data_IF_929382430014
#
_entry.id   IF_929382430014
#
_cell.length_a   1.000
_cell.length_b   1.000
_cell.length_c   1.000
_cell.angle_alpha   90.00
_cell.angle_beta   90.00
_cell.angle_gamma   90.00
#
_symmetry.space_group_name_H-M   'P 1'
#
loop_
_entity.id
_entity.type
_entity.pdbx_description
1 polymer ?
#
# COMPACT_ATOMS: atom_id res chain seq x y z
N UNK A 1 28.43 54.61 -13.51
CA UNK A 1 28.26 55.00 -14.89
C UNK A 1 29.21 53.38 -14.73
N UNK A 2 28.37 52.06 -15.37
CA UNK A 2 27.63 52.00 -15.99
C UNK A 2 26.49 50.45 -15.66
N UNK A 3 25.58 50.91 -16.21
CA UNK A 3 24.51 50.09 -15.97
C UNK A 3 24.27 48.94 -17.42
N UNK A 4 24.57 47.74 -17.14
CA UNK A 4 24.35 46.72 -18.37
C UNK A 4 23.37 46.00 -18.10
N UNK A 5 22.20 46.29 -18.58
CA UNK A 5 20.95 45.86 -19.05
C UNK A 5 20.83 44.59 -20.34
N UNK A 6 20.21 43.56 -19.96
CA UNK A 6 20.53 43.04 -21.61
C UNK A 6 19.90 41.28 -20.81
N UNK A 7 18.86 40.83 -21.05
CA UNK A 7 18.02 41.32 -22.39
C UNK A 7 17.05 39.97 -22.51
N UNK A 8 15.45 40.72 -22.78
CA UNK A 8 14.78 39.57 -22.39
C UNK A 8 14.59 38.61 -23.50
N UNK A 9 14.31 37.33 -23.28
CA UNK A 9 13.68 36.48 -24.43
C UNK A 9 12.40 36.20 -24.02
N UNK A 10 11.57 36.51 -25.23
CA UNK A 10 10.28 36.44 -24.88
C UNK A 10 9.89 35.27 -25.98
N UNK A 11 10.22 34.09 -25.07
CA UNK A 11 9.55 32.55 -25.72
C UNK A 11 8.22 32.49 -26.08
N UNK A 12 8.04 32.80 -27.21
CA UNK A 12 6.40 32.36 -27.38
C UNK A 12 5.96 30.72 -27.74
N UNK A 13 4.73 30.71 -27.07
CA UNK A 13 4.41 29.28 -27.56
C UNK A 13 4.01 28.83 -29.07
N UNK A 14 4.43 27.91 -29.85
CA UNK A 14 3.95 27.46 -30.81
C UNK A 14 2.99 26.54 -30.67
N UNK A 15 1.57 27.31 -31.12
CA UNK A 15 0.91 25.95 -30.88
C UNK A 15 0.63 25.20 -32.44
N UNK A 16 0.01 24.15 -31.95
CA UNK A 16 -0.34 22.81 -32.70
C UNK A 16 -1.81 21.92 -32.37
N UNK A 17 -3.19 22.87 -32.53
CA UNK A 17 -4.03 22.59 -32.94
C UNK A 17 -3.89 21.06 -33.56
N UNK A 18 -4.32 20.21 -33.09
CA UNK A 18 -4.72 18.95 -33.88
C UNK A 18 -5.99 18.73 -32.79
N UNK A 19 -7.02 18.53 -34.02
CA UNK A 19 -8.04 18.10 -33.34
C UNK A 19 -8.82 16.76 -34.01
N UNK A 20 -9.60 16.07 -33.71
CA UNK A 20 -10.24 14.72 -33.93
C UNK A 20 -10.18 13.51 -33.13
N UNK A 21 -10.81 12.68 -32.60
CA UNK A 21 -12.26 12.22 -33.26
C UNK A 21 -12.76 11.54 -32.21
N UNK A 22 -14.02 12.03 -31.95
CA UNK A 22 -15.36 11.22 -31.66
C UNK A 22 -15.41 10.10 -32.07
N UNK A 23 -15.07 9.12 -31.02
CA UNK A 23 -15.85 7.45 -31.21
C UNK A 23 -16.64 6.82 -29.96
N UNK A 24 -17.75 7.37 -29.90
CA UNK A 24 -18.87 6.98 -28.76
C UNK A 24 -19.17 5.22 -29.37
N UNK A 25 -18.52 4.36 -29.09
CA UNK A 25 -19.50 2.80 -28.90
C UNK A 25 -20.41 2.78 -27.70
N UNK A 26 -21.12 2.70 -27.53
CA UNK A 26 -22.58 2.10 -27.22
C UNK A 26 -22.34 0.45 -26.87
N UNK A 27 -21.96 -0.44 -26.10
CA UNK A 27 -22.26 -1.72 -25.83
C UNK A 27 -23.39 -1.99 -24.71
N UNK A 28 -24.51 -2.50 -24.93
CA UNK A 28 -25.57 -2.67 -24.52
C UNK A 28 -24.95 -4.23 -24.01
N UNK A 29 -24.87 -4.50 -22.81
CA UNK A 29 -24.32 -5.74 -22.27
C UNK A 29 -25.68 -6.24 -21.29
N UNK A 30 -26.67 -6.99 -21.77
CA UNK A 30 -28.28 -7.60 -20.88
C UNK A 30 -27.54 -8.32 -19.90
N UNK A 31 -29.12 -7.59 -18.79
CA UNK A 31 -29.40 -8.63 -17.52
C UNK A 31 -29.15 -9.87 -17.96
N UNK A 32 -28.35 -10.68 -16.95
CA UNK A 32 -28.77 -12.42 -17.05
C UNK A 32 -28.72 -12.79 -15.44
N UNK A 33 -30.39 -12.37 -15.36
CA UNK A 33 -30.61 -13.02 -13.70
C UNK A 33 -30.67 -14.60 -13.48
N UNK A 34 -29.88 -15.07 -12.83
CA UNK A 34 -29.92 -16.63 -12.14
C UNK A 34 -30.67 -16.92 -10.48
N UNK A 35 -31.71 -16.45 -10.24
CA UNK A 35 -32.35 -17.50 -9.04
C UNK A 35 -31.52 -18.24 -8.99
N UNK A 36 -30.84 -19.06 -8.38
CA UNK A 36 -31.02 -20.05 -7.59
C UNK A 36 -31.53 -20.80 -5.94
N UNK A 37 -32.21 -21.41 -5.47
CA UNK A 37 -32.76 -21.90 -4.52
C UNK A 37 -32.59 -22.25 -3.23
N UNK A 38 -32.80 -21.78 -2.34
CA UNK A 38 -32.92 -22.29 -1.03
C UNK A 38 -33.02 -23.72 -1.29
N UNK A 39 -32.14 -24.83 -0.56
CA UNK A 39 -32.72 -25.55 -0.22
C UNK A 39 -32.19 -26.01 0.91
N UNK A 40 -32.51 -26.30 2.72
CA UNK A 40 -32.24 -26.58 3.64
C UNK A 40 -33.17 -27.51 4.40
N UNK A 41 -31.64 -28.80 4.37
CA UNK A 41 -31.87 -29.61 5.52
C UNK A 41 -30.81 -30.20 6.21
N UNK A 42 -30.37 -31.23 6.92
CA UNK A 42 -31.06 -31.21 8.10
C UNK A 42 -30.14 -31.48 9.26
N UNK A 43 -30.92 -31.40 10.48
CA UNK A 43 -29.63 -31.34 12.21
C UNK A 43 -29.18 -33.23 11.93
N UNK A 44 -28.41 -33.08 12.40
CA UNK A 44 -27.50 -34.35 13.24
C UNK A 44 -26.34 -34.14 13.96
N UNK A 45 -26.65 -34.23 15.52
CA UNK A 45 -25.60 -34.47 16.74
C UNK A 45 -25.61 -35.98 16.07
N UNK A 46 -24.26 -36.59 16.45
CA UNK A 46 -23.91 -37.67 17.48
C UNK A 46 -22.40 -36.83 18.37
N UNK A 47 -22.58 -37.27 19.58
CA UNK A 47 -21.54 -37.59 20.69
C UNK A 47 -21.59 -39.04 20.56
N UNK A 48 -20.01 -39.10 20.55
CA UNK A 48 -19.37 -40.41 21.43
C UNK A 48 -18.05 -39.79 22.38
N UNK A 49 -18.00 -39.63 23.65
CA UNK A 49 -17.00 -40.04 24.66
C UNK A 49 -16.26 -41.33 24.15
N UNK A 50 -14.42 -40.85 24.37
CA UNK A 50 -14.27 -41.94 24.18
C UNK A 50 -12.48 -41.18 25.34
N UNK A 51 -12.85 -42.02 26.07
CA UNK A 51 -11.38 -42.08 27.10
C UNK A 51 -10.44 -42.79 26.84
N UNK A 52 -9.51 -42.09 26.50
CA UNK A 52 -7.88 -42.80 26.17
C UNK A 52 -6.88 -42.21 27.41
N UNK A 53 -6.53 -42.81 28.15
CA UNK A 53 -4.80 -42.87 29.03
C UNK A 53 -3.91 -44.18 28.69
N UNK A 54 -3.21 -43.18 28.25
CA UNK A 54 -1.50 -44.00 28.10
C UNK A 54 -0.11 -43.16 28.49
N UNK A 55 0.00 -43.63 29.52
CA UNK A 55 1.36 -42.91 30.09
C UNK A 55 2.50 -42.13 29.15
N UNK A 56 3.26 -41.67 30.08
CA UNK A 56 4.74 -41.15 29.96
C UNK A 56 5.50 -41.45 29.50
N UNK A 57 6.26 -40.53 28.36
CA UNK A 57 7.21 -40.54 27.78
C UNK A 57 8.50 -39.36 28.11
N UNK A 58 9.59 -39.40 28.44
CA UNK A 58 10.26 -38.99 29.19
C UNK A 58 10.95 -37.47 28.60
N UNK A 59 12.29 -37.01 28.94
CA UNK A 59 12.40 -35.65 28.11
C UNK A 59 13.47 -36.06 27.29
N UNK A 60 13.23 -35.92 25.94
CA UNK A 60 13.50 -35.63 24.38
C UNK A 60 13.58 -34.29 24.96
N UNK A 61 15.60 -34.01 24.57
CA UNK A 61 15.83 -32.94 24.38
C UNK A 61 15.86 -32.57 22.63
N UNK A 62 14.57 -31.99 22.54
CA UNK A 62 13.70 -31.75 21.47
C UNK A 62 14.62 -30.01 21.19
N UNK A 63 15.32 -30.61 19.89
CA UNK A 63 15.53 -29.72 19.17
C UNK A 63 14.82 -28.83 18.44
N UNK A 64 14.76 -27.54 19.31
CA UNK A 64 13.70 -26.40 18.42
C UNK A 64 13.37 -26.37 17.40
N UNK A 65 12.78 -26.42 16.72
CA UNK A 65 12.13 -26.33 15.08
C UNK A 65 12.36 -24.83 15.00
N UNK A 66 13.16 -24.90 13.54
CA UNK A 66 13.80 -23.27 13.58
C UNK A 66 12.15 -22.70 13.29
N UNK A 67 12.12 -21.73 14.08
CA UNK A 67 11.28 -20.58 14.56
C UNK A 67 10.89 -19.81 12.82
N UNK A 68 9.78 -19.75 12.04
CA UNK A 68 9.62 -19.33 11.00
C UNK A 68 9.58 -17.43 11.15
N UNK A 69 10.41 -17.12 9.98
CA UNK A 69 10.55 -15.22 10.38
C UNK A 69 9.21 -14.79 10.99
N UNK A 70 9.59 -14.05 11.78
CA UNK A 70 7.75 -13.34 12.22
C UNK A 70 7.66 -11.79 11.54
N UNK A 71 6.55 -12.08 11.14
CA UNK A 71 6.20 -10.92 10.43
C UNK A 71 6.25 -9.52 10.76
N UNK A 72 6.47 -8.26 10.34
CA UNK A 72 6.72 -7.23 10.71
C UNK A 72 5.69 -6.83 10.53
N UNK A 73 5.16 -5.95 11.53
CA UNK A 73 3.73 -5.06 11.01
C UNK A 73 4.04 -3.64 11.77
N UNK A 74 3.35 -2.73 11.66
CA UNK A 74 3.04 -1.68 12.62
C UNK A 74 1.39 -1.29 11.88
N UNK A 75 0.77 -0.51 13.02
CA UNK A 75 -0.48 -0.69 13.02
C UNK A 75 -0.73 0.60 14.17
N UNK A 76 -1.95 1.61 13.50
CA UNK A 76 -2.77 2.65 14.18
C UNK A 76 -3.98 3.10 14.09
N UNK A 77 -4.57 3.62 14.60
CA UNK A 77 -6.30 4.13 14.50
C UNK A 77 -6.18 5.25 14.48
N UNK A 78 -6.72 5.87 13.40
CA UNK A 78 -6.65 7.31 13.61
C UNK A 78 -8.40 7.61 12.84
N UNK A 79 -8.95 8.32 13.45
CA UNK A 79 -10.49 9.22 13.63
C UNK A 79 -11.46 7.96 13.10
N UNK A 80 -11.07 6.56 13.88
CA UNK A 80 -11.75 5.40 14.22
C UNK A 80 -11.59 4.50 12.66
N UNK A 81 -10.89 4.80 11.90
CA UNK A 81 -10.47 4.45 10.90
C UNK A 81 -8.81 3.25 10.94
N UNK A 82 -8.95 2.14 11.65
CA UNK A 82 -7.43 1.05 12.03
C UNK A 82 -6.93 0.78 10.29
N UNK A 83 -5.09 1.12 10.36
CA UNK A 83 -4.15 1.25 9.27
C UNK A 83 -3.14 0.23 10.00
N UNK A 84 -2.51 -0.96 8.67
CA UNK A 84 -1.95 -1.44 9.40
C UNK A 84 -1.12 -1.86 8.39
N UNK A 85 -0.25 -2.10 8.31
CA UNK A 85 1.10 -2.35 7.84
C UNK A 85 2.28 -3.23 7.99
N UNK A 86 1.97 -4.02 7.12
CA UNK A 86 2.79 -5.47 6.92
C UNK A 86 3.95 -5.86 5.97
N UNK A 87 4.69 -6.72 6.87
CA UNK A 87 5.76 -7.63 5.48
C UNK A 87 6.04 -9.10 5.87
N UNK A 88 5.51 -10.05 4.68
CA UNK A 88 5.31 -11.27 5.78
C UNK A 88 7.11 -12.22 5.92
N UNK A 89 7.74 -11.74 5.63
CA UNK A 89 9.12 -11.82 5.72
C UNK A 89 10.15 -11.17 6.25
N UNK A 90 10.53 -10.17 5.23
CA UNK A 90 11.56 -9.44 5.80
C UNK A 90 11.57 -8.43 5.22
N UNK A 91 12.05 -7.03 5.77
CA UNK A 91 11.86 -5.72 5.03
C UNK A 91 13.10 -5.19 4.76
N UNK A 92 13.96 -6.27 4.48
CA UNK A 92 15.34 -6.04 3.61
C UNK A 92 14.98 -5.86 2.23
N UNK A 93 14.97 -4.98 1.70
CA UNK A 93 15.12 -4.71 0.01
C UNK A 93 16.71 -4.83 -0.35
N UNK A 94 16.67 -5.68 -1.19
CA UNK A 94 17.65 -6.01 -2.48
C UNK A 94 17.22 -4.81 -3.73
N UNK A 95 17.80 -4.29 -4.38
CA UNK A 95 17.85 -3.43 -5.69
C UNK A 95 17.81 -4.90 -6.87
N UNK A 96 16.48 -4.60 -7.59
CA UNK A 96 16.07 -5.31 -8.65
C UNK A 96 15.16 -6.56 -7.99
N UNK A 97 14.93 -6.84 -6.42
CA UNK A 97 14.28 -7.83 -5.78
C UNK A 97 13.40 -7.18 -5.34
N UNK A 98 11.81 -7.67 -5.70
CA UNK A 98 10.66 -7.04 -5.47
C UNK A 98 10.47 -7.41 -3.78
N UNK A 99 9.92 -6.86 -3.15
CA UNK A 99 9.23 -7.28 -1.86
C UNK A 99 8.03 -6.72 -1.54
N UNK A 100 7.22 -7.67 -0.74
CA UNK A 100 5.69 -7.47 -0.56
C UNK A 100 5.27 -6.92 0.90
N UNK A 101 4.42 -6.14 0.39
CA UNK A 101 3.91 -5.59 2.00
C UNK A 101 2.23 -5.40 1.98
N UNK A 102 1.57 -5.74 2.87
CA UNK A 102 0.53 -5.51 2.76
C UNK A 102 0.21 -4.37 3.63
N UNK A 103 -1.58 -3.34 3.23
CA UNK A 103 -2.07 -2.31 3.84
C UNK A 103 -3.36 -2.57 3.87
N UNK A 104 -4.06 -3.08 5.23
CA UNK A 104 -5.10 -2.90 5.70
C UNK A 104 -5.54 -1.93 6.25
N UNK A 105 -6.86 -1.18 5.88
CA UNK A 105 -7.69 -0.45 6.21
C UNK A 105 -8.88 -1.17 7.01
N UNK A 106 -9.25 -0.83 8.09
CA UNK A 106 -10.85 -1.33 9.11
C UNK A 106 -11.52 -0.16 9.26
N UNK A 107 -12.76 -0.26 8.86
CA UNK A 107 -13.55 0.48 9.92
C UNK A 107 -13.49 -0.21 10.78
N UNK A 108 -13.33 0.92 12.22
CA UNK A 108 -13.65 0.36 13.60
C UNK A 108 -14.48 0.96 14.74
N UNK A 109 -15.12 2.04 13.58
CA UNK A 109 -16.69 2.34 14.10
C UNK A 109 -17.81 1.42 13.62
N UNK A 110 -18.95 2.08 14.60
CA UNK A 110 -20.20 1.65 13.83
C UNK A 110 -21.53 2.45 13.04
N UNK A 111 -20.23 3.73 12.48
CA UNK A 111 -20.55 3.84 11.28
C UNK A 111 -19.95 4.02 10.03
N UNK A 112 -20.38 4.29 8.65
CA UNK A 112 -20.02 4.26 7.55
C UNK A 112 -19.10 5.16 6.88
N UNK A 113 -18.06 5.32 6.80
CA UNK A 113 -17.38 6.28 6.19
C UNK A 113 -17.36 6.13 4.42
N UNK A 114 -17.46 7.53 3.91
CA UNK A 114 -17.25 7.45 2.53
C UNK A 114 -16.26 8.46 2.43
N UNK A 115 -15.72 8.07 1.05
CA UNK A 115 -14.32 8.66 0.74
C UNK A 115 -13.07 8.25 1.30
N UNK A 116 -12.94 7.17 2.04
CA UNK A 116 -11.59 7.21 2.33
C UNK A 116 -10.33 7.26 1.53
N UNK A 117 -9.54 7.81 1.79
CA UNK A 117 -8.15 7.55 0.92
C UNK A 117 -7.13 7.74 1.43
N UNK A 118 -6.16 6.44 0.93
CA UNK A 118 -4.82 6.04 1.53
C UNK A 118 -3.45 6.40 0.41
N UNK A 119 -2.57 7.28 1.20
CA UNK A 119 -1.46 7.23 0.45
C UNK A 119 -0.46 6.28 0.96
N UNK A 120 0.34 5.53 0.05
CA UNK A 120 1.59 4.82 0.67
C UNK A 120 2.53 5.89 0.01
N UNK A 121 3.39 5.83 0.70
CA UNK A 121 4.77 6.60 0.36
C UNK A 121 6.33 6.05 1.17
N UNK A 122 7.36 6.66 0.58
CA UNK A 122 8.70 6.12 0.98
C UNK A 122 9.14 7.54 1.62
N UNK A 123 9.49 6.93 2.86
CA UNK A 123 10.24 8.10 3.86
C UNK A 123 11.68 8.40 3.39
N UNK A 124 12.73 9.08 3.53
CA UNK A 124 13.80 9.49 3.76
C UNK A 124 14.88 7.87 3.62
N UNK A 125 15.61 7.97 2.52
CA UNK A 125 16.40 6.90 2.97
C UNK A 125 17.72 7.29 2.63
N UNK A 126 18.94 7.04 4.52
CA UNK A 126 20.38 6.64 4.27
C UNK A 126 20.98 6.54 3.61
N UNK A 127 20.47 5.29 2.59
CA UNK A 127 20.52 4.81 1.01
C UNK A 127 21.08 5.52 0.23
N UNK A 128 20.73 6.80 0.17
CA UNK A 128 20.89 8.18 -0.95
C UNK A 128 22.04 8.73 -0.44
N UNK A 129 23.28 9.04 -0.65
CA UNK A 129 24.47 9.88 -0.63
C UNK A 129 24.34 11.24 -1.26
N UNK A 130 23.08 11.35 -1.89
CA UNK A 130 22.45 12.81 -2.20
C UNK A 130 22.61 13.78 -0.86
N UNK A 131 22.10 14.91 -0.97
CA UNK A 131 21.35 15.67 -0.25
C UNK A 131 20.53 15.81 0.62
N UNK A 132 19.18 15.20 -0.23
CA UNK A 132 17.74 15.37 0.32
C UNK A 132 16.94 13.46 0.30
N UNK A 133 18.59 12.58 0.93
CA UNK A 133 17.78 11.51 1.22
C UNK A 133 16.81 11.28 1.03
N UNK A 134 16.47 11.30 -0.65
CA UNK A 134 15.01 10.44 -1.06
C UNK A 134 15.45 9.05 -1.35
N UNK A 135 14.05 8.36 -1.41
CA UNK A 135 14.08 7.16 -1.51
C UNK A 135 15.10 7.14 -3.37
N UNK A 136 15.27 5.81 -3.81
CA UNK A 136 15.92 5.59 -5.28
C UNK A 136 15.03 5.50 -5.81
N UNK A 137 15.38 5.29 -7.03
CA UNK A 137 14.55 5.11 -8.03
C UNK A 137 14.04 3.91 -7.81
N UNK A 138 12.64 3.10 -8.39
CA UNK A 138 12.01 2.07 -8.34
C UNK A 138 10.28 2.10 -9.10
N UNK A 139 9.89 0.76 -8.71
CA UNK A 139 8.50 1.20 -8.88
C UNK A 139 7.86 -0.18 -7.82
N UNK A 140 6.47 -0.01 -7.99
CA UNK A 140 5.76 -0.24 -7.28
C UNK A 140 4.28 -0.65 -7.76
N UNK A 141 4.04 -2.14 -7.38
CA UNK A 141 2.64 -2.31 -7.99
C UNK A 141 1.57 -2.75 -6.92
N UNK A 142 0.28 -2.94 -6.96
CA UNK A 142 -0.84 -3.17 -6.62
C UNK A 142 -1.08 -4.47 -7.05
N UNK A 143 -2.01 -5.92 -6.19
CA UNK A 143 -2.55 -6.57 -7.16
C UNK A 143 -4.14 -6.17 -7.31
N UNK A 144 -4.43 -6.67 -8.20
CA UNK A 144 -5.89 -6.60 -8.43
C UNK A 144 -6.81 -7.59 -7.99
N UNK A 145 -7.90 -7.19 -8.56
CA UNK A 145 -8.84 -8.47 -7.89
C UNK A 145 -8.85 -9.76 -8.49
N UNK A 146 -8.31 -9.63 -9.57
CA UNK A 146 -8.00 -10.70 -10.22
C UNK A 146 -6.67 -11.06 -10.50
N UNK A 147 -5.94 -10.91 -9.18
CA UNK A 147 -4.81 -11.51 -9.04
C UNK A 147 -2.91 -11.05 -9.98
N UNK A 148 -3.43 -9.92 -10.93
CA UNK A 148 -2.58 -9.07 -11.70
C UNK A 148 -1.89 -8.21 -10.58
N UNK A 149 -0.44 -8.12 -11.05
CA UNK A 149 -0.11 -6.78 -10.70
C UNK A 149 -0.02 -5.64 -11.65
N UNK A 150 -0.41 -5.11 -10.96
CA UNK A 150 -0.52 -3.44 -11.85
C UNK A 150 0.32 -2.31 -11.13
N UNK A 151 0.60 -1.48 -12.01
CA UNK A 151 1.71 -0.35 -11.74
C UNK A 151 0.66 0.42 -10.98
N UNK A 152 1.41 1.18 -9.77
CA UNK A 152 1.21 1.61 -8.22
C UNK A 152 1.55 3.15 -8.14
N UNK A 153 1.53 4.15 -7.58
CA UNK A 153 2.11 4.95 -7.69
C UNK A 153 3.09 5.19 -6.46
N UNK A 154 4.74 5.17 -7.60
CA UNK A 154 5.92 4.75 -6.96
C UNK A 154 5.95 6.85 -5.77
N UNK A 155 5.70 6.50 -4.64
CA UNK A 155 5.68 8.18 -3.96
C UNK A 155 6.83 7.79 -2.95
N UNK A 156 7.90 8.93 -3.56
CA UNK A 156 8.97 9.08 -2.37
C UNK A 156 8.53 10.11 -1.82
N UNK A 157 9.23 10.66 -0.47
CA UNK A 157 8.72 11.62 0.52
C UNK A 157 9.86 12.60 0.02
N UNK A 158 9.48 13.80 -0.61
CA UNK A 158 10.62 14.98 -0.69
C UNK A 158 10.58 16.32 0.37
N UNK A 159 11.14 17.24 -0.02
CA UNK A 159 11.17 18.06 1.79
C UNK A 159 9.84 18.99 1.55
N UNK A 160 8.90 18.25 0.93
CA UNK A 160 7.27 18.83 1.10
C UNK A 160 6.11 18.17 1.26
N UNK A 161 4.84 18.13 1.21
CA UNK A 161 3.55 17.19 1.22
C UNK A 161 3.12 16.45 0.35
N UNK A 162 3.29 17.21 -1.06
CA UNK A 162 2.92 16.79 -2.37
C UNK A 162 2.93 15.29 -2.56
N UNK A 163 3.64 14.39 -1.46
CA UNK A 163 2.86 13.09 -1.73
C UNK A 163 1.92 12.90 -1.48
N UNK A 164 0.91 13.37 -0.34
CA UNK A 164 -0.51 13.08 -0.15
C UNK A 164 -1.32 13.15 -1.42
N UNK A 165 -0.72 14.32 -2.32
CA UNK A 165 -1.84 13.93 -3.58
C UNK A 165 -1.91 12.85 -4.13
N UNK A 166 -1.45 11.63 -3.79
CA UNK A 166 -0.69 10.69 -5.01
C UNK A 166 -1.49 9.46 -4.11
N UNK A 167 -2.87 9.50 -4.78
CA UNK A 167 -3.38 8.24 -3.96
C UNK A 167 -2.89 6.87 -4.24
N UNK A 168 -2.75 5.48 -3.66
CA UNK A 168 -2.77 4.66 -3.57
C UNK A 168 -3.37 3.61 -4.66
N UNK A 169 -5.11 3.80 -4.30
CA UNK A 169 -6.25 3.85 -5.14
C UNK A 169 -7.18 4.80 -5.15
N UNK A 170 -8.24 4.98 -6.10
CA UNK A 170 -9.71 6.01 -5.87
C UNK A 170 -10.30 5.58 -4.34
N UNK A 171 -11.04 7.09 -3.82
CA UNK A 171 -11.38 7.43 -2.89
C UNK A 171 -12.66 6.24 -2.97
N UNK A 172 -13.06 5.48 -1.75
CA UNK A 172 -13.48 3.83 -1.24
C UNK A 172 -14.62 4.57 -0.04
N UNK A 173 -15.23 3.67 -0.36
CA UNK A 173 -16.45 3.67 1.30
C UNK A 173 -15.84 2.25 1.72
N UNK A 174 -16.46 2.71 3.26
CA UNK A 174 -15.96 1.42 3.88
C UNK A 174 -17.10 1.21 4.69
N UNK A 175 -17.66 0.23 5.19
CA UNK A 175 -19.16 0.01 5.75
C UNK A 175 -18.78 -0.43 7.41
N UNK A 176 -19.22 0.11 8.49
CA UNK A 176 -19.05 -0.27 9.77
C UNK A 176 -18.47 -1.60 10.14
N UNK A 177 -17.57 -1.92 10.61
CA UNK A 177 -16.87 -3.01 10.76
C UNK A 177 -16.03 -3.80 9.57
N UNK A 178 -16.29 -3.24 8.41
CA UNK A 178 -15.95 -3.52 7.14
C UNK A 178 -14.08 -3.57 7.01
N UNK A 179 -13.41 -4.20 6.99
CA UNK A 179 -11.70 -4.21 5.98
C UNK A 179 -12.16 -4.23 4.74
N UNK A 180 -10.36 -3.71 4.39
CA UNK A 180 -10.14 -3.88 2.71
C UNK A 180 -8.38 -4.59 3.36
N UNK A 181 -8.29 -5.23 2.66
CA UNK A 181 -6.37 -5.06 2.51
C UNK A 181 -5.88 -5.39 0.91
N UNK A 182 -4.76 -4.26 0.63
CA UNK A 182 -4.69 -4.06 -0.25
C UNK A 182 -2.38 -4.74 -0.59
N UNK A 183 -2.72 -5.61 -1.46
CA UNK A 183 -1.60 -6.19 -1.70
C UNK A 183 -0.55 -5.41 -2.37
N UNK A 184 0.61 -4.84 -1.76
CA UNK A 184 1.64 -4.36 -3.12
C UNK A 184 3.03 -5.63 -3.03
N UNK A 185 3.67 -4.83 -4.12
CA UNK A 185 5.04 -4.90 -4.43
C UNK A 185 6.04 -3.63 -4.59
N UNK A 186 6.90 -3.57 -3.79
CA UNK A 186 8.13 -2.54 -4.19
C UNK A 186 8.90 -3.18 -4.78
N UNK A 187 9.91 -3.11 -5.98
CA UNK A 187 11.49 -2.88 -6.14
C UNK A 187 11.99 -1.77 -6.55
N UNK A 188 13.14 -1.60 -5.85
CA UNK A 188 14.17 -0.69 -6.25
C UNK A 188 15.06 -0.92 -7.18
N UNK A 189 15.15 -0.19 -8.28
CA UNK A 189 16.31 -0.39 -9.43
C UNK A 189 18.02 -0.13 -8.63
N UNK A 190 18.35 -1.61 -9.52
CA UNK A 190 19.71 -1.51 -9.16
C UNK A 190 20.35 0.14 -9.36
N UNK A 191 21.62 0.64 -8.43
CA UNK A 191 21.94 1.93 -8.73
C UNK A 191 23.93 1.87 -8.94
N UNK A 192 24.47 2.51 -8.95
CA UNK A 192 25.87 2.32 -8.48
C UNK A 192 26.16 3.07 -7.56
N UNK A 193 25.66 4.11 -7.01
CA UNK A 193 25.89 4.89 -5.55
C UNK A 193 24.91 4.32 -4.76
N UNK A 194 24.30 3.29 -4.66
CA UNK A 194 23.41 3.36 -3.56
C UNK A 194 24.62 2.09 -2.45
N UNK A 195 24.16 2.76 -0.93
CA UNK A 195 24.63 2.46 -0.19
C UNK A 195 23.60 1.67 0.93
N UNK A 196 23.92 0.90 1.62
CA UNK A 196 23.45 0.37 2.76
C UNK A 196 22.83 1.38 3.80
N UNK A 197 21.43 1.41 3.88
CA UNK A 197 20.93 2.19 4.58
C UNK A 197 18.92 1.93 4.82
N UNK A 198 18.43 2.95 6.25
CA UNK A 198 17.31 2.56 5.80
C UNK A 198 16.42 3.49 5.51
N UNK A 199 15.12 3.18 5.82
CA UNK A 199 14.09 3.92 4.98
C UNK A 199 12.63 3.47 5.73
N UNK A 200 11.63 4.32 5.32
CA UNK A 200 10.27 3.68 5.71
C UNK A 200 9.05 3.14 4.82
N UNK A 201 8.56 2.23 4.77
CA UNK A 201 6.97 2.12 4.25
C UNK A 201 6.07 2.78 4.96
N UNK A 202 5.51 3.47 4.19
CA UNK A 202 4.50 4.72 5.45
C UNK A 202 2.97 4.65 4.67
N UNK A 203 2.06 4.61 5.52
CA UNK A 203 0.74 4.47 5.12
C UNK A 203 0.44 5.80 5.49
N UNK A 204 -0.91 6.52 4.90
CA UNK A 204 -1.12 7.44 5.55
C UNK A 204 -2.48 7.77 4.76
N UNK A 205 -3.54 8.12 6.21
CA UNK A 205 -5.06 8.16 5.85
C UNK A 205 -4.90 9.54 5.27
N UNK A 206 -5.72 9.99 4.10
CA UNK A 206 -5.89 11.36 3.63
C UNK A 206 -7.62 11.68 3.40
N UNK A 207 -7.95 13.05 3.55
CA UNK A 207 -9.14 13.34 3.12
C UNK A 207 -9.47 13.46 1.86
N UNK A 208 -10.02 12.85 0.52
CA UNK A 208 -10.30 13.04 -0.76
C UNK A 208 -11.20 13.95 -0.97
N UNK A 209 -12.07 14.65 0.26
CA UNK A 209 -12.77 15.70 -0.16
C UNK A 209 -12.29 17.03 0.01
N UNK A 210 -11.00 16.75 0.87
CA UNK A 210 -10.31 18.49 0.47
C UNK A 210 -9.68 18.45 -1.02
N UNK A 211 -9.78 19.71 -1.23
CA UNK A 211 -9.29 20.49 -2.26
C UNK A 211 -7.96 20.28 -2.75
N UNK A 212 -6.90 19.60 -1.92
CA UNK A 212 -5.79 19.29 -1.59
C UNK A 212 -6.42 18.14 -0.77
N UNK A 213 -5.09 16.74 -0.77
CA UNK A 213 -5.61 15.56 0.04
C UNK A 213 -4.56 16.00 1.35
N UNK A 214 -5.71 16.18 2.81
CA UNK A 214 -4.78 16.75 3.90
C UNK A 214 -4.55 15.87 4.27
N UNK A 215 -3.19 15.37 5.78
CA UNK A 215 -3.35 14.00 6.51
C UNK A 215 -4.94 14.31 7.32
N UNK A 216 -5.23 13.28 7.58
CA UNK A 216 -6.08 13.51 8.66
C UNK A 216 -6.13 13.16 9.61
N UNK A 217 -4.80 12.93 10.09
CA UNK A 217 -4.50 12.31 10.95
C UNK A 217 -2.31 12.93 11.34
N UNK A 218 -2.06 12.34 12.66
CA UNK A 218 -0.47 11.99 12.31
C UNK A 218 0.02 11.66 11.19
N UNK A 219 0.93 12.33 10.50
CA UNK A 219 1.69 11.26 9.26
C UNK A 219 2.88 10.75 9.49
N UNK A 220 3.12 9.43 9.29
CA UNK A 220 2.58 8.59 8.60
C UNK A 220 1.54 8.30 10.04
N UNK A 221 0.42 7.63 8.98
CA UNK A 221 -0.79 6.70 10.40
C UNK A 221 0.03 5.56 10.40
N UNK A 222 0.70 4.83 9.28
CA UNK A 222 0.93 3.30 10.34
C UNK A 222 2.56 3.31 9.16
N UNK A 223 3.49 2.60 9.76
CA UNK A 223 5.17 3.10 9.10
C UNK A 223 5.73 1.27 9.93
N UNK A 224 6.36 1.07 8.53
CA UNK A 224 7.67 -0.25 9.05
C UNK A 224 8.88 0.28 8.50
N UNK A 225 9.93 0.00 9.22
CA UNK A 225 11.74 0.15 8.74
C UNK A 225 11.69 -0.58 7.47
N UNK A 226 12.10 -0.55 6.34
CA UNK A 226 12.90 -1.15 5.53
C UNK A 226 14.80 -1.13 5.53
N UNK A 227 15.35 -1.99 5.35
CA UNK A 227 16.92 -2.12 5.28
C UNK A 227 17.20 -2.09 3.92
N UNK A 228 17.63 -1.12 3.12
CA UNK A 228 18.16 -1.46 1.59
C UNK A 228 19.56 -2.25 1.42
N UNK A 229 19.64 -2.89 1.26
CA UNK A 229 21.19 -3.80 0.36
C UNK A 229 21.68 -3.68 -0.92
N UNK A 230 22.33 -3.02 -0.83
CA UNK A 230 22.93 -2.88 -2.38
C UNK A 230 23.37 -4.52 -2.62
#
# INVERSE_FOLDING_TARGET
MDIHTSREDIMKPVGRILATAVCAVAAMVTLGACQNDDTPIPVGSPTPTATGSVAASGPESGKVPPQAPADVHASTTADGLYIEVSAPESTTVHPGTPVRFDVVVQNSTSGDFTGVGVVVSLGHCGCNPGPMKTMPAGSMQLEAADGSWQPAPYVTQGGGTDFLGRTLVPAFSLSAGQSVTYHLKLEVDPAPNLVAGSTRFEATRTDPSAHAPTPVSSTPTASIELNIRP
#
